data_IF_702895605076
#
_entry.id   IF_702895605076
#
_cell.length_a   1.000
_cell.length_b   1.000
_cell.length_c   1.000
_cell.angle_alpha   90.00
_cell.angle_beta   90.00
_cell.angle_gamma   90.00
#
_symmetry.space_group_name_H-M   'P 1'
#
loop_
_entity.id
_entity.type
_entity.pdbx_description
1 polymer ?
#
# COMPACT_ATOMS: atom_id res chain seq x y z
N UNK A 1 -12.48 -0.70 -19.79
CA UNK A 1 -13.49 -1.25 -19.24
C UNK A 1 -12.97 -2.88 -18.58
N UNK A 2 -11.76 -2.80 -17.78
CA UNK A 2 -10.65 -3.96 -17.71
C UNK A 2 -11.13 -5.69 -17.80
N UNK A 3 -10.34 -5.94 -18.46
CA UNK A 3 -10.40 -7.22 -18.85
C UNK A 3 -10.79 -8.42 -17.50
N UNK A 4 -10.16 -8.22 -16.79
CA UNK A 4 -10.20 -8.85 -15.65
C UNK A 4 -11.67 -8.44 -14.79
N UNK A 5 -12.02 -7.23 -14.69
CA UNK A 5 -13.80 -6.94 -14.78
C UNK A 5 -14.25 -8.14 -15.67
N UNK A 6 -13.88 -7.49 -16.60
CA UNK A 6 -15.03 -8.35 -17.97
C UNK A 6 -15.11 -10.00 -17.85
N UNK A 7 -13.87 -10.74 -17.84
CA UNK A 7 -13.82 -12.24 -17.03
C UNK A 7 -14.24 -12.27 -16.26
N UNK A 8 -14.70 -11.56 -14.92
CA UNK A 8 -15.05 -12.16 -13.85
C UNK A 8 -16.56 -11.69 -13.99
N UNK A 9 -16.80 -10.36 -14.96
CA UNK A 9 -18.58 -10.19 -14.42
C UNK A 9 -18.66 -11.11 -15.94
N UNK A 10 -18.10 -11.65 -17.10
CA UNK A 10 -19.04 -12.93 -17.72
C UNK A 10 -18.98 -14.13 -17.24
N UNK A 11 -17.74 -14.40 -16.21
CA UNK A 11 -18.30 -15.76 -15.30
C UNK A 11 -18.91 -15.26 -13.84
N UNK A 12 -19.49 -14.58 -13.38
CA UNK A 12 -20.17 -14.44 -12.69
C UNK A 12 -21.87 -14.61 -13.28
N UNK A 13 -21.85 -13.90 -14.35
CA UNK A 13 -23.23 -13.91 -15.27
C UNK A 13 -23.09 -15.52 -15.54
N UNK A 14 -22.13 -15.91 -15.59
CA UNK A 14 -22.74 -17.70 -15.73
C UNK A 14 -22.82 -18.36 -15.39
N UNK A 15 -22.44 -18.27 -13.69
CA UNK A 15 -22.71 -18.70 -12.53
C UNK A 15 -23.90 -18.52 -12.32
N UNK A 16 -24.47 -17.47 -12.58
CA UNK A 16 -26.01 -17.02 -12.31
C UNK A 16 -26.95 -17.28 -13.34
N UNK A 17 -26.52 -17.99 -14.60
CA UNK A 17 -27.48 -17.96 -15.75
C UNK A 17 -27.41 -19.85 -16.16
N UNK A 18 -26.63 -20.81 -15.10
CA UNK A 18 -26.67 -22.01 -15.69
C UNK A 18 -27.98 -22.59 -14.33
N UNK A 19 -28.41 -22.08 -13.73
CA UNK A 19 -29.71 -22.89 -13.04
C UNK A 19 -30.86 -21.71 -12.68
N UNK A 20 -31.17 -20.34 -12.85
CA UNK A 20 -32.07 -19.95 -12.84
C UNK A 20 -32.51 -18.83 -13.69
N UNK A 21 -33.54 -18.74 -13.91
CA UNK A 21 -34.29 -17.41 -15.17
C UNK A 21 -34.47 -16.28 -13.92
N UNK A 22 -33.10 -15.31 -14.14
CA UNK A 22 -33.16 -14.25 -12.97
C UNK A 22 -34.08 -13.44 -13.31
N UNK A 23 -35.39 -13.03 -12.70
CA UNK A 23 -36.10 -11.98 -12.57
C UNK A 23 -35.42 -10.94 -12.11
N UNK A 24 -35.91 -9.83 -12.14
CA UNK A 24 -35.56 -8.53 -11.39
C UNK A 24 -35.12 -8.63 -9.72
N UNK A 25 -34.02 -8.28 -9.27
CA UNK A 25 -33.19 -7.18 -8.19
C UNK A 25 -32.12 -7.51 -8.39
N UNK A 26 -31.63 -6.30 -9.00
CA UNK A 26 -30.17 -5.47 -8.95
C UNK A 26 -30.79 -4.32 -8.17
N UNK A 27 -30.00 -3.99 -6.76
CA UNK A 27 -30.08 -3.54 -6.19
C UNK A 27 -28.88 -2.53 -5.47
N UNK A 28 -28.68 -1.42 -5.54
CA UNK A 28 -27.40 -0.86 -4.64
C UNK A 28 -27.01 0.81 -5.11
N UNK A 29 -26.79 1.34 -3.76
CA UNK A 29 -26.88 3.23 -3.45
C UNK A 29 -25.74 3.47 -3.16
N UNK A 30 -25.58 4.84 -3.26
CA UNK A 30 -24.29 5.59 -2.96
C UNK A 30 -25.05 6.44 -1.89
N UNK A 31 -23.72 6.97 -0.90
CA UNK A 31 -24.07 7.48 0.51
C UNK A 31 -22.86 8.72 0.35
N UNK A 32 -22.86 10.14 0.43
CA UNK A 32 -22.14 11.06 0.55
C UNK A 32 -20.53 10.63 0.84
N UNK A 33 -19.51 11.23 -0.16
CA UNK A 33 -18.13 10.91 -0.27
C UNK A 33 -17.42 9.91 0.78
N UNK A 34 -18.26 8.54 0.85
CA UNK A 34 -17.27 7.54 1.44
C UNK A 34 -17.19 6.60 0.39
N UNK A 35 -16.37 6.37 0.25
CA UNK A 35 -16.03 5.13 -1.68
C UNK A 35 -16.46 3.88 -1.04
N UNK A 36 -17.87 3.87 -0.62
CA UNK A 36 -18.25 2.40 0.09
C UNK A 36 -19.40 2.35 -0.31
N UNK A 37 -19.89 0.82 -0.94
CA UNK A 37 -21.04 0.89 -0.88
C UNK A 37 -21.89 -0.72 -0.58
N UNK A 38 -23.25 -0.94 -0.55
CA UNK A 38 -23.72 -1.91 0.41
C UNK A 38 -25.02 -2.18 -0.15
N UNK A 39 -24.86 -3.79 -0.27
CA UNK A 39 -26.09 -4.81 -1.12
C UNK A 39 -27.17 -4.22 -0.27
N UNK A 40 -29.06 -3.78 -0.67
CA UNK A 40 -29.74 -3.82 -0.08
C UNK A 40 -29.86 -5.24 0.90
N UNK A 41 -31.14 -5.10 1.92
CA UNK A 41 -31.09 -5.84 2.92
C UNK A 41 -29.97 -5.99 4.29
N UNK A 42 -28.99 -5.34 4.18
CA UNK A 42 -27.79 -5.30 4.83
C UNK A 42 -28.16 -5.31 6.30
N UNK A 43 -27.97 -5.71 7.44
CA UNK A 43 -28.45 -5.77 8.82
C UNK A 43 -27.85 -4.50 9.37
N UNK A 44 -28.05 -3.91 10.26
CA UNK A 44 -27.51 -3.23 11.45
C UNK A 44 -26.43 -3.33 12.06
N UNK A 45 -26.34 -5.21 12.24
CA UNK A 45 -25.00 -5.67 12.85
C UNK A 45 -24.04 -5.79 11.79
N UNK A 46 -23.91 -5.83 10.44
CA UNK A 46 -23.53 -6.03 9.60
C UNK A 46 -22.66 -4.65 9.24
N UNK A 47 -23.69 -3.50 9.30
CA UNK A 47 -23.15 -2.63 9.35
C UNK A 47 -22.19 -2.27 10.09
N UNK A 48 -22.15 -2.72 11.53
CA UNK A 48 -21.40 -2.06 12.41
C UNK A 48 -20.43 -2.59 12.64
N UNK A 49 -20.41 -3.84 11.69
CA UNK A 49 -18.74 -4.79 11.72
C UNK A 49 -17.98 -4.29 10.83
N UNK A 50 -18.88 -4.03 9.31
CA UNK A 50 -17.67 -3.66 8.39
C UNK A 50 -17.32 -1.58 8.82
N UNK A 51 -18.08 -0.94 9.49
CA UNK A 51 -17.57 0.28 10.02
C UNK A 51 -16.84 0.53 11.23
N UNK A 52 -16.46 -0.97 11.91
CA UNK A 52 -15.55 -0.89 13.17
C UNK A 52 -14.72 0.47 13.83
N UNK A 53 -13.65 0.15 12.38
CA UNK A 53 -12.56 1.41 12.61
C UNK A 53 -12.64 2.52 12.44
N UNK A 54 -14.30 3.06 12.27
CA UNK A 54 -14.43 4.73 11.71
C UNK A 54 -15.01 4.61 13.53
N UNK A 55 -15.55 3.44 14.18
CA UNK A 55 -15.66 3.86 15.33
C UNK A 55 -14.77 3.57 16.86
N UNK A 56 -13.44 3.05 16.11
CA UNK A 56 -12.16 3.23 16.88
C UNK A 56 -11.43 4.56 17.32
N UNK A 57 -10.80 4.84 18.27
CA UNK A 57 -10.25 6.53 18.41
C UNK A 57 -10.83 7.27 19.51
N UNK A 58 -10.16 8.49 19.30
CA UNK A 58 -10.74 9.51 19.66
C UNK A 58 -12.40 9.94 19.86
N UNK A 59 -13.24 9.91 20.85
CA UNK A 59 -14.94 10.54 21.15
C UNK A 59 -15.37 9.18 20.83
N UNK A 60 -15.29 7.73 20.88
CA UNK A 60 -16.03 6.46 20.51
C UNK A 60 -17.43 6.75 20.45
N UNK A 61 -17.94 7.08 21.54
CA UNK A 61 -19.39 7.64 21.94
C UNK A 61 -20.17 8.48 20.22
N UNK A 62 -18.86 9.79 20.33
CA UNK A 62 -20.07 10.43 19.19
C UNK A 62 -19.68 9.31 17.83
N UNK A 63 -18.36 8.86 17.59
CA UNK A 63 -18.33 7.86 16.25
C UNK A 63 -19.45 7.29 16.20
N UNK A 64 -19.73 6.38 17.44
CA UNK A 64 -20.72 5.61 16.98
C UNK A 64 -22.27 5.85 16.80
N UNK A 65 -22.55 7.41 17.25
CA UNK A 65 -23.28 7.74 17.17
C UNK A 65 -23.24 8.16 15.84
N UNK A 66 -22.41 9.17 15.31
CA UNK A 66 -22.57 9.13 13.69
C UNK A 66 -22.56 8.27 12.42
N UNK A 67 -22.16 6.92 12.90
CA UNK A 67 -21.89 5.73 12.77
C UNK A 67 -23.87 5.07 12.20
N UNK A 68 -24.54 5.43 13.45
CA UNK A 68 -25.76 5.23 13.43
C UNK A 68 -26.60 5.96 12.50
N UNK A 69 -26.48 7.21 12.93
CA UNK A 69 -26.55 8.10 12.05
C UNK A 69 -26.99 7.63 10.77
N UNK A 70 -25.64 7.57 10.35
CA UNK A 70 -24.87 7.10 8.43
C UNK A 70 -26.02 6.12 8.15
N UNK A 71 -26.30 4.95 9.32
CA UNK A 71 -26.93 4.48 8.74
C UNK A 71 -28.20 4.27 8.55
N UNK A 72 -29.29 4.97 9.49
CA UNK A 72 -30.54 5.55 9.52
C UNK A 72 -30.33 6.32 7.55
N UNK A 73 -29.89 7.21 7.82
CA UNK A 73 -29.39 7.75 6.43
C UNK A 73 -29.37 6.84 5.06
N UNK A 74 -28.45 6.03 5.19
CA UNK A 74 -28.75 5.39 4.09
C UNK A 74 -29.66 4.31 3.77
N UNK A 75 -30.60 3.90 4.34
CA UNK A 75 -31.70 3.15 4.58
C UNK A 75 -32.70 4.36 3.98
N UNK A 76 -32.80 5.78 4.84
CA UNK A 76 -33.90 6.32 4.00
C UNK A 76 -33.69 6.93 2.96
N UNK A 77 -32.49 7.79 3.01
CA UNK A 77 -32.05 8.80 1.78
C UNK A 77 -31.84 8.02 0.17
N UNK A 78 -32.88 7.54 -0.11
CA UNK A 78 -32.95 6.64 -1.69
C UNK A 78 -32.50 7.42 -3.29
N UNK A 79 -32.31 8.61 -2.93
CA UNK A 79 -32.26 9.51 -4.27
C UNK A 79 -31.19 9.51 -4.53
N UNK A 80 -30.39 9.09 -4.97
CA UNK A 80 -28.89 9.49 -6.05
C UNK A 80 -28.89 8.40 -7.24
N UNK A 81 -27.75 8.85 -8.39
CA UNK A 81 -27.26 8.04 -9.21
C UNK A 81 -26.82 7.12 -8.75
N UNK A 82 -27.07 6.08 -9.52
CA UNK A 82 -26.82 4.46 -9.42
C UNK A 82 -25.73 4.08 -10.36
N UNK A 83 -24.72 3.35 -9.75
CA UNK A 83 -23.81 2.50 -10.14
C UNK A 83 -24.06 1.14 -9.76
N UNK A 84 -24.42 0.11 -11.14
CA UNK A 84 -24.21 -1.07 -11.10
C UNK A 84 -23.44 -1.64 -10.72
N UNK A 85 -23.28 -2.37 -9.93
CA UNK A 85 -21.81 -3.13 -9.18
C UNK A 85 -22.83 -4.60 -8.96
N UNK A 86 -22.03 -5.75 -9.64
CA UNK A 86 -22.00 -7.44 -9.77
C UNK A 86 -22.23 -7.77 -8.02
N UNK A 87 -22.62 -8.19 -7.34
CA UNK A 87 -22.31 -8.77 -6.12
C UNK A 87 -23.18 -10.30 -6.07
N UNK A 88 -22.63 -10.80 -5.32
CA UNK A 88 -23.23 -12.53 -5.42
C UNK A 88 -23.51 -12.29 -3.82
N UNK A 89 -24.63 -13.33 -3.63
CA UNK A 89 -25.22 -13.80 -2.31
C UNK A 89 -24.43 -14.21 -1.60
N UNK A 90 -23.07 -14.16 -1.78
CA UNK A 90 -22.08 -14.33 -0.79
C UNK A 90 -21.72 -13.65 -0.12
N UNK A 91 -21.36 -11.94 -0.91
CA UNK A 91 -20.72 -11.32 -1.18
C UNK A 91 -21.97 -9.67 -0.39
N UNK A 92 -21.85 -8.95 0.56
CA UNK A 92 -22.64 -7.54 1.12
C UNK A 92 -22.15 -6.18 0.90
N UNK A 93 -21.30 -6.18 1.15
CA UNK A 93 -20.10 -4.82 0.94
C UNK A 93 -18.91 -4.61 -0.43
N UNK A 94 -18.78 -3.25 -1.02
CA UNK A 94 -17.72 -3.20 -1.80
C UNK A 94 -17.06 -2.01 -0.90
N UNK A 95 -15.92 -2.37 -0.82
CA UNK A 95 -14.92 -1.04 -0.72
C UNK A 95 -14.47 -0.26 -2.12
N UNK A 96 -14.47 0.66 -2.29
CA UNK A 96 -13.16 1.29 -3.39
C UNK A 96 -11.87 1.61 -3.26
N UNK A 97 -11.06 1.30 -3.16
CA UNK A 97 -9.85 1.86 -3.35
C UNK A 97 -9.40 2.01 -4.48
N UNK A 98 -8.24 2.93 -4.50
CA UNK A 98 -7.64 3.52 -5.86
C UNK A 98 -7.49 2.70 -6.92
N UNK A 99 -7.33 1.50 -6.91
CA UNK A 99 -7.36 0.91 -7.36
C UNK A 99 -7.60 -0.64 -7.81
N UNK A 100 -8.04 -0.93 -6.41
CA UNK A 100 -9.23 -1.86 -6.01
C UNK A 100 -10.30 -2.47 -5.68
N UNK A 101 -11.07 -3.18 -5.70
CA UNK A 101 -12.41 -3.34 -5.03
C UNK A 101 -12.30 -4.42 -4.02
N UNK A 102 -13.00 -4.00 -2.95
CA UNK A 102 -12.98 -4.90 -1.59
C UNK A 102 -14.28 -6.39 -1.24
N UNK A 103 -14.78 -6.98 -1.91
CA UNK A 103 -16.48 -7.36 -1.65
C UNK A 103 -16.23 -8.09 -0.45
N UNK A 104 -16.69 -7.80 0.80
CA UNK A 104 -16.82 -8.71 2.14
C UNK A 104 -17.90 -9.83 2.14
N UNK A 105 -17.43 -10.84 2.23
CA UNK A 105 -18.24 -11.96 3.07
C UNK A 105 -19.38 -11.60 3.72
N UNK A 106 -20.59 -12.81 3.80
CA UNK A 106 -21.97 -12.76 4.17
C UNK A 106 -21.66 -12.95 6.16
N UNK A 107 -20.31 -13.80 6.05
CA UNK A 107 -20.14 -14.61 7.58
C UNK A 107 -18.39 -13.72 8.53
N UNK A 108 -18.50 -12.57 6.94
CA UNK A 108 -17.21 -11.99 7.89
C UNK A 108 -15.77 -12.57 7.75
N UNK A 109 -15.91 -13.62 7.59
CA UNK A 109 -14.23 -14.57 7.32
C UNK A 109 -13.06 -14.17 6.39
N UNK A 110 -13.15 -14.08 5.19
CA UNK A 110 -12.98 -13.23 4.13
C UNK A 110 -13.20 -11.73 3.19
N UNK A 111 -12.81 -11.59 2.93
CA UNK A 111 -12.54 -10.86 1.60
C UNK A 111 -12.28 -11.01 0.77
N UNK A 112 -13.00 -10.40 -0.44
CA UNK A 112 -12.39 -10.91 -1.80
C UNK A 112 -11.93 -9.70 -2.46
N UNK A 113 -10.73 -9.42 -2.90
CA UNK A 113 -9.51 -7.98 -3.45
C UNK A 113 -9.80 -8.38 -4.89
N UNK A 114 -10.19 -7.41 -5.70
CA UNK A 114 -9.89 -7.33 -7.17
C UNK A 114 -9.09 -6.15 -7.33
N UNK A 115 -8.24 -6.62 -7.87
CA UNK A 115 -7.02 -4.80 -8.68
C UNK A 115 -7.97 -4.69 -10.16
N UNK A 116 -8.06 -3.50 -10.14
CA UNK A 116 -8.48 -2.68 -11.45
C UNK A 116 -7.12 -2.20 -12.21
N UNK A 117 -6.04 -2.46 -11.92
CA UNK A 117 -4.62 -1.60 -12.79
C UNK A 117 -4.45 -3.14 -13.55
N UNK A 118 -4.85 -2.01 -15.31
CA UNK A 118 -4.37 -2.46 -16.53
C UNK A 118 -3.13 -3.26 -16.78
N UNK A 119 -2.42 -2.30 -16.08
CA UNK A 119 -1.01 -2.76 -16.15
C UNK A 119 0.15 -3.17 -15.07
N UNK A 120 -0.30 -4.06 -14.25
CA UNK A 120 0.02 -4.36 -13.14
C UNK A 120 0.57 -3.70 -11.69
N UNK A 121 0.03 -4.47 -10.89
CA UNK A 121 1.45 -5.63 -10.09
C UNK A 121 0.29 -6.92 -10.45
N UNK A 122 1.15 -7.78 -10.34
CA UNK A 122 0.41 -9.21 -10.20
C UNK A 122 0.21 -9.46 -9.03
N UNK A 123 -0.70 -9.33 -8.42
CA UNK A 123 -1.16 -9.83 -6.86
C UNK A 123 -0.24 -10.79 -6.62
N UNK A 124 -0.65 -11.97 -7.56
CA UNK A 124 -0.10 -13.60 -7.44
C UNK A 124 1.71 -13.02 -7.11
N UNK A 125 2.49 -12.42 -7.76
CA UNK A 125 4.06 -11.97 -7.79
C UNK A 125 4.34 -11.09 -5.83
N UNK A 126 3.40 -10.76 -5.52
CA UNK A 126 3.62 -9.88 -3.98
C UNK A 126 2.47 -10.81 -3.14
N UNK A 127 1.92 -11.67 -3.59
CA UNK A 127 1.51 -12.77 -3.00
C UNK A 127 1.97 -13.77 -2.02
N UNK A 128 2.73 -14.08 -3.52
CA UNK A 128 3.46 -15.09 -3.43
C UNK A 128 5.00 -14.96 -2.20
N UNK A 129 5.69 -13.99 -3.05
CA UNK A 129 6.62 -13.43 -2.35
C UNK A 129 6.44 -13.69 -0.55
N UNK A 130 5.51 -12.68 -0.32
CA UNK A 130 4.70 -12.82 1.18
C UNK A 130 4.77 -14.00 1.60
N UNK A 131 3.86 -14.86 0.95
CA UNK A 131 3.70 -16.19 1.56
C UNK A 131 5.45 -17.24 1.45
N UNK A 132 5.40 -17.28 0.74
CA UNK A 132 7.21 -17.90 0.68
C UNK A 132 8.34 -17.24 1.77
N UNK A 133 8.18 -16.04 2.37
CA UNK A 133 8.71 -15.51 3.26
C UNK A 133 8.82 -15.60 4.39
N UNK A 134 9.87 -14.68 5.46
CA UNK A 134 9.42 -14.97 6.97
C UNK A 134 8.33 -14.03 7.49
N UNK A 135 8.31 -13.14 6.49
CA UNK A 135 6.88 -12.35 6.71
C UNK A 135 5.69 -12.76 6.91
N UNK A 136 5.59 -13.99 6.33
CA UNK A 136 4.36 -14.64 6.12
C UNK A 136 3.09 -14.49 7.32
N UNK A 137 4.31 -14.84 8.51
CA UNK A 137 3.58 -14.51 10.01
C UNK A 137 2.62 -12.97 9.81
N UNK A 138 2.98 -12.11 9.61
CA UNK A 138 2.66 -10.84 9.37
C UNK A 138 1.04 -10.53 7.80
N UNK A 139 1.48 -11.09 7.30
CA UNK A 139 0.32 -11.37 6.43
C UNK A 139 -0.88 -12.04 6.43
N UNK A 140 -2.23 -11.09 6.35
CA UNK A 140 -3.30 -11.97 6.11
C UNK A 140 -3.00 -13.62 5.57
N UNK A 141 -4.01 -14.33 5.88
CA UNK A 141 -3.92 -15.64 4.89
C UNK A 141 -4.94 -14.74 3.33
N UNK A 142 -4.25 -15.53 2.35
CA UNK A 142 -4.18 -15.40 0.46
C UNK A 142 -4.45 -16.43 0.16
N UNK A 143 -5.10 -16.26 -0.68
CA UNK A 143 -5.50 -17.23 -1.65
C UNK A 143 -5.96 -16.76 -3.26
N UNK A 144 -5.63 -17.33 -3.98
CA UNK A 144 -5.78 -17.02 -5.33
C UNK A 144 -7.17 -17.51 -5.61
N UNK A 145 -8.09 -16.99 -6.70
CA UNK A 145 -9.60 -17.77 -6.82
C UNK A 145 -9.49 -18.14 -7.92
N UNK A 146 -8.94 -17.01 -8.83
CA UNK A 146 -9.55 -17.67 -10.47
C UNK A 146 -8.24 -17.10 -11.30
N UNK A 147 -7.99 -15.35 -11.16
CA UNK A 147 -6.89 -15.13 -11.30
C UNK A 147 -5.81 -14.59 -11.08
N UNK A 148 -4.66 -14.42 -11.27
CA UNK A 148 -3.55 -13.43 -10.45
C UNK A 148 -4.15 -12.30 -10.04
N UNK A 149 -5.05 -11.74 -10.27
CA UNK A 149 -5.81 -10.22 -10.03
C UNK A 149 -7.03 -10.43 -9.16
N UNK A 150 -7.34 -11.77 -8.35
CA UNK A 150 -8.52 -11.69 -8.07
C UNK A 150 -7.87 -12.75 -6.61
N UNK A 151 -8.31 -11.84 -5.05
CA UNK A 151 -7.43 -12.75 -4.43
C UNK A 151 -8.47 -12.56 -3.40
N UNK A 152 -8.85 -14.10 -2.83
CA UNK A 152 -9.19 -14.24 -1.49
C UNK A 152 -8.35 -13.95 -0.39
N UNK A 153 -8.66 -12.68 0.58
CA UNK A 153 -7.80 -12.39 1.67
C UNK A 153 -8.44 -12.82 3.06
N UNK A 154 -8.02 -13.12 4.26
CA UNK A 154 -8.47 -13.11 5.53
C UNK A 154 -8.92 -11.61 6.05
N UNK A 155 -10.02 -11.88 6.05
CA UNK A 155 -10.32 -9.71 6.66
C UNK A 155 -10.17 -10.09 8.12
N UNK A 156 -9.17 -9.26 8.48
CA UNK A 156 -8.65 -8.85 10.10
C UNK A 156 -9.69 -8.36 10.58
N UNK A 157 -9.93 -8.40 11.56
CA UNK A 157 -10.37 -8.10 13.12
C UNK A 157 -10.22 -7.04 13.57
N UNK A 158 -9.01 -6.57 13.36
CA UNK A 158 -7.88 -5.47 13.88
C UNK A 158 -8.25 -4.00 13.49
N UNK A 159 -7.51 -3.14 14.35
CA UNK A 159 -7.86 -1.84 13.80
C UNK A 159 -6.40 -1.38 13.66
N UNK A 160 -6.33 -0.26 12.40
CA UNK A 160 -5.12 0.53 12.24
C UNK A 160 -4.21 0.97 13.44
N UNK A 161 -3.23 1.00 13.64
CA UNK A 161 -2.40 1.55 14.89
C UNK A 161 -2.52 2.80 15.17
N UNK A 162 -2.39 3.62 13.41
CA UNK A 162 -2.51 4.85 13.52
C UNK A 162 -3.89 5.44 14.39
N UNK A 163 -5.34 5.08 14.66
CA UNK A 163 -6.33 4.85 14.80
C UNK A 163 -6.43 4.80 16.48
N UNK A 164 -5.39 3.84 17.31
CA UNK A 164 -5.51 3.04 18.87
C UNK A 164 -4.18 3.85 19.34
N UNK A 165 -4.40 3.38 20.69
CA UNK A 165 -3.32 4.08 21.71
C UNK A 165 -1.77 3.54 21.48
N UNK A 166 -1.33 2.66 20.44
CA UNK A 166 -0.38 2.29 20.10
C UNK A 166 0.83 3.16 20.40
N UNK A 167 1.55 2.72 21.25
CA UNK A 167 2.90 3.76 22.57
C UNK A 167 3.90 3.20 21.49
N UNK A 168 4.76 4.67 21.54
CA UNK A 168 6.36 4.53 21.35
C UNK A 168 7.15 3.58 21.35
N UNK A 169 7.13 2.92 22.38
CA UNK A 169 7.67 2.06 22.74
C UNK A 169 7.11 0.55 21.93
N UNK A 170 5.78 0.11 21.82
CA UNK A 170 5.30 -0.70 21.54
C UNK A 170 5.43 -0.77 19.60
N UNK A 171 5.63 0.28 18.70
CA UNK A 171 6.06 0.82 17.92
C UNK A 171 7.72 0.09 17.45
N UNK A 172 8.69 0.66 18.47
CA UNK A 172 10.10 0.06 18.30
C UNK A 172 10.16 -1.09 18.62
N UNK A 173 9.39 -2.21 19.28
CA UNK A 173 9.49 -3.12 19.51
C UNK A 173 8.65 -4.09 18.45
N UNK A 174 7.93 -3.82 17.96
CA UNK A 174 7.40 -4.05 16.86
C UNK A 174 8.40 -4.22 15.83
N UNK A 175 8.70 -2.84 15.24
CA UNK A 175 9.73 -2.99 14.46
C UNK A 175 10.88 -3.48 14.38
N UNK A 176 11.46 -3.72 15.92
CA UNK A 176 12.37 -4.35 16.04
C UNK A 176 12.47 -6.24 15.77
N UNK A 177 11.62 -6.67 16.37
CA UNK A 177 10.49 -7.90 15.90
C UNK A 177 10.75 -8.24 14.45
N UNK A 178 9.88 -7.07 13.68
CA UNK A 178 10.07 -7.22 12.05
C UNK A 178 11.75 -7.01 11.69
N UNK A 179 12.24 -6.27 11.81
CA UNK A 179 13.89 -6.24 11.42
C UNK A 179 14.98 -7.74 11.75
N UNK A 180 14.40 -8.58 13.10
CA UNK A 180 14.52 -9.75 13.51
C UNK A 180 14.52 -10.82 12.80
N UNK A 181 13.17 -10.60 12.14
CA UNK A 181 12.40 -11.75 11.08
C UNK A 181 13.32 -11.59 9.32
N UNK A 182 13.17 -9.87 9.22
CA UNK A 182 14.04 -10.12 7.86
C UNK A 182 15.53 -10.39 7.44
N UNK A 183 15.74 -10.31 8.52
CA UNK A 183 17.27 -10.56 9.03
C UNK A 183 17.53 -12.28 8.34
N UNK A 184 16.33 -12.93 8.63
CA UNK A 184 16.62 -14.54 8.80
C UNK A 184 16.50 -14.99 7.47
N UNK A 185 16.17 -13.78 6.19
CA UNK A 185 16.26 -14.36 4.95
C UNK A 185 17.03 -13.01 4.00
N UNK A 186 17.90 -12.16 5.03
CA UNK A 186 18.69 -11.26 4.41
C UNK A 186 19.78 -11.79 3.67
N UNK A 187 20.19 -10.88 2.15
CA UNK A 187 21.47 -11.40 1.68
C UNK A 187 22.34 -9.73 1.33
N UNK A 188 23.83 -10.15 1.12
CA UNK A 188 24.19 -9.33 0.91
C UNK A 188 24.63 -9.06 -0.42
N UNK A 189 24.22 -7.99 -1.30
CA UNK A 189 25.36 -7.82 -2.84
C UNK A 189 25.70 -6.66 -3.03
N UNK A 190 26.93 -6.66 -3.87
CA UNK A 190 27.77 -5.44 -4.37
C UNK A 190 26.77 -4.46 -4.46
N UNK A 191 27.57 -2.65 -3.65
CA UNK A 191 26.49 -1.60 -4.24
C UNK A 191 26.27 -1.47 -5.87
N UNK A 192 27.34 -1.92 -6.48
CA UNK A 192 27.54 -1.63 -8.21
C UNK A 192 25.99 -2.73 -8.71
N UNK A 193 25.81 -3.85 -8.16
CA UNK A 193 24.73 -4.46 -8.69
C UNK A 193 23.18 -4.21 -8.14
N UNK A 194 23.50 -3.95 -7.04
CA UNK A 194 22.14 -2.74 -5.97
C UNK A 194 21.93 -1.46 -7.14
N UNK A 195 22.96 -0.60 -7.76
CA UNK A 195 22.94 0.13 -8.20
C UNK A 195 22.86 -0.12 -9.75
N UNK A 196 22.97 -1.09 -10.25
CA UNK A 196 22.93 -1.83 -11.86
C UNK A 196 20.75 -1.75 -11.72
N UNK A 197 20.47 -3.17 -11.13
CA UNK A 197 19.12 -2.78 -10.93
C UNK A 197 18.50 -2.34 -10.83
N UNK A 198 18.41 -1.12 -9.87
CA UNK A 198 17.73 0.55 -10.26
C UNK A 198 17.87 0.57 -11.03
N UNK A 199 18.72 1.15 -11.79
CA UNK A 199 19.10 1.73 -13.61
C UNK A 199 18.22 0.60 -14.38
N UNK A 200 18.39 -0.35 -14.69
CA UNK A 200 17.14 -1.56 -15.18
C UNK A 200 15.46 -0.77 -14.68
N UNK A 201 15.34 -0.66 -14.06
CA UNK A 201 14.05 -0.75 -13.48
C UNK A 201 13.44 0.62 -14.05
N UNK A 202 14.72 1.74 -13.63
CA UNK A 202 14.32 3.09 -14.07
C UNK A 202 14.74 3.32 -15.56
N UNK A 203 14.98 2.71 -16.33
CA UNK A 203 15.44 2.72 -17.77
C UNK A 203 14.05 2.07 -18.35
N UNK A 204 13.53 1.06 -17.96
CA UNK A 204 12.30 0.00 -18.53
C UNK A 204 10.56 1.03 -18.03
N UNK A 205 11.05 1.95 -17.04
CA UNK A 205 10.17 2.75 -16.46
C UNK A 205 10.33 4.00 -17.72
N UNK A 206 11.25 5.08 -18.02
CA UNK A 206 10.99 6.15 -19.03
C UNK A 206 11.06 5.42 -20.19
N UNK A 207 11.00 4.27 -21.10
CA UNK A 207 10.65 3.50 -22.26
C UNK A 207 8.96 3.32 -21.88
N UNK A 208 8.67 2.77 -21.21
CA UNK A 208 6.91 2.25 -20.81
C UNK A 208 6.28 4.03 -21.10
N UNK A 209 6.87 5.45 -20.37
CA UNK A 209 5.89 6.21 -20.29
C UNK A 209 6.37 7.10 -21.36
N UNK A 210 6.86 6.11 -22.62
CA UNK A 210 7.35 7.33 -24.03
C UNK A 210 8.39 7.95 -23.75
N UNK A 211 9.34 7.76 -23.61
CA UNK A 211 11.09 7.95 -24.15
C UNK A 211 10.70 8.73 -25.63
N UNK A 212 9.77 9.91 -25.80
CA UNK A 212 10.05 10.70 -26.94
C UNK A 212 10.38 11.91 -26.11
N UNK A 213 11.35 12.38 -26.65
CA UNK A 213 11.97 13.83 -26.03
C UNK A 213 11.46 15.16 -26.11
N UNK A 214 9.80 14.87 -27.13
CA UNK A 214 8.94 16.12 -27.41
C UNK A 214 7.72 16.33 -26.74
N UNK A 215 7.71 15.31 -25.33
CA UNK A 215 6.71 15.61 -24.55
C UNK A 215 6.78 16.57 -23.44
N UNK A 216 6.62 18.01 -23.40
CA UNK A 216 7.23 18.78 -22.30
C UNK A 216 6.61 18.81 -20.81
N UNK A 217 7.10 17.32 -20.48
CA UNK A 217 7.43 17.74 -18.74
C UNK A 217 8.68 18.02 -18.29
N UNK A 218 9.01 19.30 -18.18
CA UNK A 218 9.63 19.43 -17.54
C UNK A 218 10.53 19.00 -16.16
N UNK A 219 9.48 18.46 -15.74
CA UNK A 219 9.73 17.93 -13.94
C UNK A 219 10.17 16.35 -14.46
N UNK A 220 10.14 15.31 -15.67
CA UNK A 220 10.71 14.61 -15.89
C UNK A 220 12.22 14.79 -15.85
N UNK A 221 12.48 15.78 -16.71
CA UNK A 221 14.66 16.17 -16.93
C UNK A 221 14.78 16.44 -15.65
N UNK A 222 13.69 17.04 -14.95
CA UNK A 222 14.70 17.32 -13.74
C UNK A 222 14.91 16.59 -13.23
N UNK A 223 13.70 15.32 -12.44
CA UNK A 223 14.02 14.17 -12.14
C UNK A 223 14.47 13.02 -12.36
N UNK A 224 14.96 13.40 -13.57
CA UNK A 224 15.96 12.40 -14.28
C UNK A 224 17.69 12.89 -13.55
N UNK A 225 17.85 14.38 -13.65
CA UNK A 225 18.87 14.84 -13.01
C UNK A 225 19.26 14.57 -12.13
N UNK A 226 18.09 14.81 -10.86
CA UNK A 226 18.30 14.39 -9.34
C UNK A 226 18.91 12.79 -9.73
N UNK A 227 17.96 12.07 -10.14
CA UNK A 227 18.50 10.71 -10.16
C UNK A 227 19.74 10.19 -10.47
N UNK A 228 20.36 10.86 -11.56
CA UNK A 228 21.58 10.74 -12.14
C UNK A 228 22.64 11.09 -11.18
N UNK A 229 22.15 12.52 -10.57
CA UNK A 229 23.41 12.84 -9.06
C UNK A 229 23.34 12.08 -8.30
N UNK A 230 22.30 11.33 -7.52
CA UNK A 230 21.80 10.72 -7.05
C UNK A 230 22.59 9.11 -6.96
N UNK A 231 22.73 9.22 -8.07
CA UNK A 231 23.57 7.89 -8.43
C UNK A 231 25.04 7.67 -9.39
N UNK A 232 25.54 9.02 -9.26
CA UNK A 232 26.81 9.50 -9.19
C UNK A 232 27.46 9.39 -7.77
N UNK A 233 26.85 10.24 -6.85
CA UNK A 233 27.28 10.46 -5.37
C UNK A 233 26.90 8.76 -4.81
N UNK A 234 26.10 8.28 -4.95
CA UNK A 234 26.07 6.67 -4.77
C UNK A 234 27.11 5.93 -5.20
N UNK A 235 27.37 5.98 -6.61
CA UNK A 235 28.56 5.10 -7.24
C UNK A 235 29.90 5.47 -6.59
N UNK A 236 29.86 6.84 -6.66
CA UNK A 236 31.48 7.72 -5.77
C UNK A 236 31.49 7.00 -4.45
N UNK A 237 30.67 6.67 -3.88
CA UNK A 237 30.86 6.82 -2.27
C UNK A 237 30.62 5.63 -1.57
N UNK A 238 29.80 4.60 -2.33
CA UNK A 238 29.21 3.30 -1.71
C UNK A 238 30.08 2.35 -2.32
N UNK A 239 31.33 1.98 -1.57
CA UNK A 239 32.51 0.71 -1.63
C UNK A 239 31.71 -0.57 -0.68
N UNK A 240 31.54 -1.48 -1.03
CA UNK A 240 31.18 -3.03 -0.37
C UNK A 240 29.69 -3.62 -0.70
N UNK A 241 29.04 -4.12 0.19
CA UNK A 241 27.88 -4.55 0.11
C UNK A 241 26.97 -4.23 0.85
N UNK A 242 25.29 -4.19 0.19
CA UNK A 242 24.05 -3.66 1.11
C UNK A 242 23.86 -4.65 1.48
N UNK A 243 22.81 -4.66 2.46
CA UNK A 243 21.85 -5.23 2.98
C UNK A 243 20.83 -5.75 2.19
N UNK A 244 20.30 -6.36 1.75
CA UNK A 244 19.14 -6.68 1.37
C UNK A 244 18.21 -7.63 2.24
N UNK A 245 16.85 -7.16 2.08
CA UNK A 245 16.13 -8.68 2.84
C UNK A 245 14.28 -8.21 1.95
N UNK A 246 13.54 -8.89 2.16
CA UNK A 246 12.24 -8.94 1.81
C UNK A 246 11.85 -8.17 2.62
N UNK A 247 11.00 -6.59 1.87
CA UNK A 247 10.37 -5.54 2.32
C UNK A 247 8.82 -5.75 1.96
N UNK A 248 8.26 -4.87 3.12
CA UNK A 248 7.11 -4.58 2.42
C UNK A 248 7.21 -3.11 1.54
N UNK A 249 8.13 -2.32 1.30
CA UNK A 249 7.87 -0.97 1.04
C UNK A 249 7.32 -0.29 1.21
N UNK A 250 5.68 -0.20 1.70
CA UNK A 250 4.82 0.62 2.23
C UNK A 250 4.17 0.43 3.96
N UNK A 251 5.48 0.12 4.50
CA UNK A 251 4.94 0.32 5.79
C UNK A 251 4.89 1.22 7.11
N UNK A 252 3.19 1.76 6.77
CA UNK A 252 2.64 2.80 7.29
C UNK A 252 2.02 2.72 8.29
N UNK A 253 2.01 3.44 9.75
CA UNK A 253 1.04 2.66 10.42
C UNK A 253 -0.97 2.31 9.82
N UNK A 254 -1.25 3.23 8.91
CA UNK A 254 -2.37 2.66 8.34
C UNK A 254 -2.21 1.43 8.14
N UNK A 255 -1.57 0.61 7.65
CA UNK A 255 -1.22 -0.61 7.01
C UNK A 255 -1.08 -1.81 8.26
N UNK A 256 -0.36 -1.66 9.59
CA UNK A 256 -0.20 -1.78 10.43
C UNK A 256 -1.80 -1.96 11.37
N UNK A 257 -1.79 -3.40 11.40
CA UNK A 257 -3.55 -3.57 12.38
C UNK A 257 -2.71 -4.42 13.64
N UNK A 258 -4.12 -3.69 14.67
CA UNK A 258 -4.15 -4.19 16.34
C UNK A 258 -5.03 -5.08 15.78
N UNK A 259 -5.31 -6.57 16.04
CA UNK A 259 -6.25 -7.49 15.98
C UNK A 259 -6.43 -7.84 17.72
N UNK A 260 -7.67 -8.26 17.59
CA UNK A 260 -8.40 -8.36 18.90
C UNK A 260 -7.41 -9.94 19.67
N UNK A 261 -6.81 -10.48 19.30
CA UNK A 261 -5.65 -11.28 19.87
C UNK A 261 -4.25 -10.81 20.43
N UNK A 262 -4.80 -9.47 20.47
CA UNK A 262 -3.45 -8.38 20.03
C UNK A 262 -2.20 -9.20 19.61
N UNK A 263 -2.46 -9.74 18.25
CA UNK A 263 -1.97 -9.87 17.15
C UNK A 263 -0.95 -8.70 16.21
N UNK A 264 -0.29 -8.67 15.54
CA UNK A 264 -0.01 -7.25 14.61
C UNK A 264 0.22 -7.96 13.12
N UNK A 265 -0.80 -7.71 12.33
CA UNK A 265 -1.05 -7.85 10.81
C UNK A 265 -1.08 -6.69 9.93
N UNK A 266 -0.47 -7.15 8.78
CA UNK A 266 0.30 -6.25 8.23
C UNK A 266 -0.68 -6.47 6.45
N UNK A 267 -1.05 -5.24 6.16
CA UNK A 267 -2.40 -5.43 5.07
C UNK A 267 -1.54 -4.30 3.78
N UNK A 268 -1.95 -4.74 2.44
CA UNK A 268 -1.28 -3.51 1.58
C UNK A 268 -0.16 -4.21 1.01
N UNK A 269 0.33 -5.60 0.92
CA UNK A 269 1.48 -6.06 0.25
C UNK A 269 1.74 -5.88 -1.31
N UNK A 270 1.03 -5.25 -1.91
CA UNK A 270 0.86 -4.71 -3.24
C UNK A 270 2.88 -4.70 -3.86
N UNK A 271 3.05 -3.86 -3.06
CA UNK A 271 4.70 -3.19 -3.56
C UNK A 271 5.56 -4.12 -2.69
N UNK A 272 5.06 -5.51 -1.74
CA UNK A 272 6.42 -6.25 -1.53
C UNK A 272 7.32 -6.60 -2.08
N UNK A 273 8.64 -6.55 -2.05
CA UNK A 273 9.80 -6.87 -2.81
C UNK A 273 10.82 -6.98 -2.02
N UNK A 274 12.19 -7.60 -2.69
CA UNK A 274 13.66 -7.42 -2.10
C UNK A 274 14.15 -5.48 -2.10
N UNK A 275 14.29 -4.96 -1.12
CA UNK A 275 14.63 -3.78 -0.68
C UNK A 275 15.66 -3.94 0.37
N UNK A 276 16.61 -2.41 1.00
CA UNK A 276 17.30 -2.42 1.58
C UNK A 276 16.66 -2.36 3.18
N UNK A 277 17.19 -3.36 4.13
CA UNK A 277 16.98 -3.55 5.01
C UNK A 277 16.62 -2.99 6.16
N UNK A 278 16.48 -1.74 5.95
CA UNK A 278 16.56 -0.47 6.80
C UNK A 278 15.13 0.26 6.15
N UNK A 279 15.02 0.01 5.62
CA UNK A 279 13.69 0.96 4.60
C UNK A 279 12.51 0.68 5.32
N UNK A 280 11.60 0.04 5.59
CA UNK A 280 10.59 -0.88 6.25
C UNK A 280 10.79 0.50 7.65
N UNK A 281 11.41 0.30 8.43
CA UNK A 281 11.82 0.93 9.76
C UNK A 281 11.91 2.43 9.58
N UNK A 282 12.74 2.92 8.47
CA UNK A 282 12.58 4.22 7.83
C UNK A 282 11.40 4.53 7.65
N UNK A 283 10.39 4.12 7.08
CA UNK A 283 8.87 4.54 6.55
C UNK A 283 8.08 4.83 7.40
N UNK A 284 8.15 3.28 8.59
CA UNK A 284 7.53 3.43 9.65
C UNK A 284 7.80 4.58 10.84
N UNK A 285 8.98 4.58 11.41
CA UNK A 285 9.37 5.27 12.06
C UNK A 285 9.17 7.06 12.21
N UNK A 286 9.64 7.28 10.58
CA UNK A 286 9.34 8.85 10.47
C UNK A 286 8.29 9.12 10.14
N UNK A 287 7.36 8.26 9.61
CA UNK A 287 6.00 9.03 9.30
C UNK A 287 6.01 9.15 7.91
N UNK A 288 7.07 8.79 7.20
CA UNK A 288 7.25 9.60 6.00
C UNK A 288 6.31 9.73 5.22
N UNK A 289 5.46 8.89 4.68
CA UNK A 289 4.36 8.81 4.09
C UNK A 289 3.31 9.80 4.12
N UNK A 290 3.51 10.13 5.17
CA UNK A 290 2.63 11.19 5.73
C UNK A 290 3.01 12.96 5.92
N UNK A 291 4.39 12.79 6.27
CA UNK A 291 5.65 14.23 6.33
C UNK A 291 6.04 14.40 4.98
N UNK A 292 6.16 13.62 4.00
CA UNK A 292 6.24 14.02 2.40
C UNK A 292 7.66 14.97 2.51
N UNK A 293 8.72 14.99 3.88
CA UNK A 293 9.55 15.62 3.57
C UNK A 293 10.57 14.49 4.02
N UNK A 294 11.43 14.51 3.52
CA UNK A 294 12.56 14.13 3.78
C UNK A 294 13.60 14.46 4.80
N UNK A 295 13.79 15.69 5.01
CA UNK A 295 14.59 16.36 5.99
C UNK A 295 14.26 15.71 7.09
N UNK A 296 12.97 16.14 7.36
CA UNK A 296 12.08 16.07 9.07
C UNK A 296 12.19 14.28 9.12
N UNK A 297 11.92 13.51 7.93
CA UNK A 297 11.66 12.33 8.07
C UNK A 297 13.13 11.57 8.54
N UNK A 298 14.58 12.01 8.14
CA UNK A 298 15.19 11.83 8.27
C UNK A 298 15.95 12.23 9.91
N UNK A 299 15.55 13.64 10.60
CA UNK A 299 15.76 13.61 11.68
C UNK A 299 14.82 12.55 12.44
N UNK A 300 13.94 12.48 12.67
CA UNK A 300 12.70 11.97 13.13
C UNK A 300 13.33 10.06 12.89
N UNK A 301 13.93 9.34 11.59
CA UNK A 301 14.52 8.19 11.83
C UNK A 301 15.74 8.31 12.37
N UNK A 302 16.78 9.56 12.34
CA UNK A 302 17.94 9.67 13.50
C UNK A 302 17.74 9.13 14.90
N UNK A 303 16.73 10.01 15.32
CA UNK A 303 15.97 9.44 16.70
C UNK A 303 16.10 8.43 17.46
N UNK A 304 15.16 8.13 16.20
CA UNK A 304 14.05 6.63 16.56
C UNK A 304 15.22 5.22 16.20
N UNK A 305 16.19 5.80 15.77
CA UNK A 305 17.48 4.51 15.17
C UNK A 305 18.44 4.63 15.98
N UNK A 306 18.35 5.08 17.01
CA UNK A 306 19.38 4.73 18.35
C UNK A 306 19.28 3.60 18.77
N UNK A 307 17.83 3.60 19.29
CA UNK A 307 17.58 2.48 19.90
C UNK A 307 17.38 0.99 18.81
N UNK A 308 16.95 1.36 17.82
CA UNK A 308 16.97 0.06 16.74
C UNK A 308 18.27 -0.69 16.19
N UNK A 309 19.31 0.23 15.68
CA UNK A 309 20.00 -0.18 15.04
C UNK A 309 21.17 0.76 16.16
N UNK A 310 21.22 1.93 16.63
CA UNK A 310 22.37 2.39 16.89
C UNK A 310 22.79 3.67 16.09
N UNK A 311 23.87 3.90 15.73
CA UNK A 311 24.22 5.12 15.09
C UNK A 311 23.65 4.95 13.46
N UNK A 312 22.74 5.89 12.98
CA UNK A 312 22.57 5.83 11.18
C UNK A 312 24.62 6.36 10.60
N UNK A 313 24.02 5.06 9.58
CA UNK A 313 25.38 5.52 8.62
C UNK A 313 24.56 6.73 8.05
N UNK A 314 25.95 7.83 7.34
CA UNK A 314 25.12 8.63 6.40
C UNK A 314 25.00 7.90 4.72
N UNK A 315 25.67 6.54 4.88
CA UNK A 315 25.08 6.00 3.14
C UNK A 315 23.52 5.40 3.25
N UNK A 316 22.92 5.33 4.51
CA UNK A 316 21.54 4.94 4.43
C UNK A 316 20.38 6.06 3.79
N UNK A 317 20.91 7.18 3.43
CA UNK A 317 20.03 8.42 3.29
C UNK A 317 19.84 7.98 1.58
N UNK A 318 21.30 7.68 0.99
CA UNK A 318 21.23 7.53 -0.68
C UNK A 318 20.14 6.33 -0.44
N UNK A 319 20.34 5.59 -0.32
CA UNK A 319 19.92 4.24 0.05
C UNK A 319 18.14 4.31 0.27
N UNK A 320 17.76 5.23 1.31
CA UNK A 320 16.20 5.33 0.84
C UNK A 320 15.87 6.23 0.06
N UNK A 321 16.67 7.77 -0.23
CA UNK A 321 16.51 7.86 -1.25
C UNK A 321 16.30 6.77 -2.96
N UNK A 322 17.36 6.29 -3.20
CA UNK A 322 16.62 5.02 -4.07
C UNK A 322 15.77 4.28 -3.96
N UNK A 323 15.24 3.51 -2.77
CA UNK A 323 14.36 3.09 -2.66
C UNK A 323 12.85 4.09 -2.45
N UNK A 324 13.04 4.97 -2.51
CA UNK A 324 12.01 5.96 -2.62
C UNK A 324 11.06 6.46 -4.15
N UNK A 325 12.26 6.01 -4.88
CA UNK A 325 12.64 6.47 -6.57
C UNK A 325 11.99 5.11 -7.17
N UNK A 326 12.58 4.01 -6.30
CA UNK A 326 11.60 2.68 -6.87
C UNK A 326 9.85 2.33 -6.85
N UNK A 327 9.82 2.80 -5.61
CA UNK A 327 7.87 2.56 -5.00
C UNK A 327 7.76 4.23 -5.61
N UNK A 328 8.05 4.86 -5.92
CA UNK A 328 7.10 5.82 -6.92
C UNK A 328 7.06 5.31 -8.52
N UNK A 329 8.17 5.05 -8.91
CA UNK A 329 7.89 4.20 -10.27
C UNK A 329 6.79 3.16 -10.60
N UNK A 330 7.04 2.12 -9.24
CA UNK A 330 5.87 1.03 -8.81
C UNK A 330 4.02 2.33 -8.73
N UNK A 331 4.43 2.65 -7.86
CA UNK A 331 3.11 3.48 -7.51
C UNK A 331 2.87 4.42 -8.41
N UNK A 332 3.58 5.32 -9.51
CA UNK A 332 3.03 5.82 -10.45
C UNK A 332 2.79 5.05 -11.66
N UNK A 333 2.55 3.93 -11.70
CA UNK A 333 2.61 2.65 -12.69
C UNK A 333 1.34 2.19 -12.50
N UNK A 334 0.49 2.30 -11.27
CA UNK A 334 -0.86 1.44 -11.03
C UNK A 334 -1.82 2.83 -10.85
N UNK A 335 -1.48 3.81 -10.99
CA UNK A 335 -2.70 5.07 -10.90
C UNK A 335 -3.04 5.54 -11.91
N UNK A 336 -4.19 5.18 -11.89
CA UNK A 336 -5.44 5.74 -13.08
C UNK A 336 -5.36 7.10 -13.18
N UNK A 337 -4.94 7.84 -12.24
CA UNK A 337 -4.79 9.26 -12.60
C UNK A 337 -3.47 9.76 -12.20
N UNK A 338 -2.65 9.65 -12.87
CA UNK A 338 -1.46 10.09 -13.22
C UNK A 338 -1.53 11.39 -13.09
N UNK A 339 -0.60 12.18 -12.08
CA UNK A 339 -0.92 14.00 -12.02
C UNK A 339 0.62 14.41 -11.60
N UNK A 340 1.16 15.43 -12.67
CA UNK A 340 2.40 15.88 -12.43
C UNK A 340 2.84 16.79 -11.35
N UNK A 341 1.63 16.74 -10.66
CA UNK A 341 2.41 17.20 -9.17
C UNK A 341 2.37 16.12 -8.22
N UNK A 342 2.41 14.77 -8.59
CA UNK A 342 2.80 14.26 -7.78
C UNK A 342 4.48 13.92 -8.16
N UNK A 343 4.47 13.98 -9.37
CA UNK A 343 6.33 13.95 -10.25
C UNK A 343 7.13 15.11 -9.35
N UNK A 344 6.55 16.31 -9.64
CA UNK A 344 6.95 17.78 -9.29
C UNK A 344 6.95 17.20 -7.51
N UNK A 345 6.36 16.89 -6.80
CA UNK A 345 6.54 16.71 -5.29
C UNK A 345 7.42 15.96 -4.86
N UNK A 346 7.80 14.62 -5.78
CA UNK A 346 8.92 13.78 -5.59
C UNK A 346 10.30 14.59 -5.75
N UNK A 347 10.32 15.18 -7.30
CA UNK A 347 11.74 15.91 -7.68
C UNK A 347 12.07 16.68 -6.70
N UNK A 348 10.74 17.64 -5.91
CA UNK A 348 11.64 18.54 -5.13
C UNK A 348 11.56 17.99 -3.27
N UNK A 349 11.58 16.59 -2.71
CA UNK A 349 11.69 15.88 -2.24
C UNK A 349 13.11 15.36 -2.50
N UNK A 350 13.26 15.09 -3.37
CA UNK A 350 15.03 14.07 -3.84
C UNK A 350 15.76 15.22 -3.78
N UNK A 351 15.50 16.58 -4.43
CA UNK A 351 16.44 17.49 -4.63
C UNK A 351 17.11 17.98 -3.12
N UNK A 352 16.43 18.25 -2.51
CA UNK A 352 16.48 18.41 -0.78
C UNK A 352 17.22 16.89 -0.30
N UNK A 353 16.97 15.79 -0.40
CA UNK A 353 17.61 14.60 0.30
C UNK A 353 18.84 14.56 -0.74
N UNK A 354 19.21 14.64 -1.57
CA UNK A 354 20.43 15.26 -2.57
C UNK A 354 21.29 15.88 -1.59
N UNK A 355 20.90 16.93 -1.53
CA UNK A 355 21.58 18.33 -0.90
C UNK A 355 22.20 17.83 0.45
N UNK A 356 21.32 17.30 1.64
CA UNK A 356 21.58 16.82 2.67
C UNK A 356 22.81 15.43 3.07
N UNK A 357 22.46 14.92 2.01
CA UNK A 357 23.39 13.76 1.33
C UNK A 357 25.21 14.22 1.02
N UNK A 358 25.11 15.16 0.47
CA UNK A 358 26.20 16.36 -0.18
C UNK A 358 26.59 17.00 1.26
N UNK A 359 25.60 17.47 1.71
CA UNK A 359 26.86 18.35 2.99
C UNK A 359 26.82 17.62 4.25
N UNK A 360 26.18 16.23 4.48
CA UNK A 360 26.65 15.73 5.33
C UNK A 360 27.57 14.08 5.19
N UNK A 361 28.45 14.60 3.65
CA UNK A 361 29.23 13.64 3.08
C UNK A 361 30.78 14.43 3.01
N UNK A 362 30.18 15.95 2.95
CA UNK A 362 31.66 16.68 2.64
C UNK A 362 32.31 17.43 3.60
N UNK A 363 31.59 16.94 4.83
CA UNK A 363 32.08 17.47 6.19
C UNK A 363 32.74 16.47 7.01
#
# INVERSE_FOLDING_TARGET
MDYAYKVWNNRLFSLLTDKYAFYEKALYYKIPKTSFYIKDGFTFKQYLFITKEVRSGRYPFLRFCLVVINYVLTKYLRHGEKILAPASEQYFSIFLGNHRLRYTSVDYLNDLVIDLSDKKPDFNGSSLAVKNSVLAIYSPEQKIKDTPRVIEEERLSGTPINRTLFLQSDEINFIRAYLKLQSKDSYNISHSDYIADFKTKYSNFLISEGGDSNNNHHDFGFLMSQIDSLMSLAGANLKGTVKISMSHRDLNRGNVFLCEDNALKLIDWEFCGPSYYKYDAFIFVSNFRHNKSIITSWNKYKEASIELFGAVEYLDIAYFLVEEVLFFIDNYSIRPNKRESDLKDMCDSLAKGIDIFKEEYSG
#
